data_IF_432275971470
#
_entry.id   IF_432275971470
#
_cell.length_a   1.000
_cell.length_b   1.000
_cell.length_c   1.000
_cell.angle_alpha   90.00
_cell.angle_beta   90.00
_cell.angle_gamma   90.00
#
_symmetry.space_group_name_H-M   'P 1'
#
loop_
_entity.id
_entity.type
_entity.pdbx_description
1 polymer ?
#
# COMPACT_ATOMS: atom_id res chain seq x y z
N UNK A 1 -14.43 26.77 -10.71
CA UNK A 1 -14.43 25.44 -10.36
C UNK A 1 -13.92 24.79 -11.89
N UNK A 2 -12.88 23.57 -12.13
CA UNK A 2 -12.05 23.95 -12.77
C UNK A 2 -13.34 22.79 -13.98
N UNK A 3 -13.42 23.19 -15.17
CA UNK A 3 -13.87 22.40 -16.56
C UNK A 3 -13.55 21.12 -16.26
N UNK A 4 -13.56 20.05 -15.76
CA UNK A 4 -13.19 18.50 -16.18
C UNK A 4 -13.11 17.90 -17.15
N UNK A 5 -14.24 18.50 -18.13
CA UNK A 5 -14.69 17.97 -19.31
C UNK A 5 -13.36 18.53 -20.39
N UNK A 6 -12.41 19.87 -20.25
CA UNK A 6 -11.92 20.06 -21.31
C UNK A 6 -10.26 19.33 -20.83
N UNK A 7 -10.06 18.75 -19.40
CA UNK A 7 -9.04 18.16 -18.42
C UNK A 7 -9.54 16.98 -19.27
N UNK A 8 -10.28 16.15 -19.27
CA UNK A 8 -11.25 14.87 -19.99
C UNK A 8 -10.48 14.37 -21.10
N UNK A 9 -10.88 15.88 -22.02
CA UNK A 9 -10.45 15.66 -23.91
C UNK A 9 -8.97 15.87 -24.37
N UNK A 10 -7.61 15.99 -23.33
CA UNK A 10 -6.50 16.12 -23.27
C UNK A 10 -6.03 14.75 -23.62
N UNK A 11 -6.78 13.45 -23.30
CA UNK A 11 -6.67 12.07 -23.48
C UNK A 11 -7.50 11.62 -24.16
N UNK A 12 -7.06 10.55 -25.00
CA UNK A 12 -6.96 9.85 -26.41
C UNK A 12 -8.96 8.90 -26.06
N UNK A 13 -9.46 9.69 -25.26
CA UNK A 13 -10.45 8.72 -24.99
C UNK A 13 -11.52 8.88 -26.21
N UNK A 14 -12.65 7.57 -26.00
CA UNK A 14 -13.47 6.59 -27.30
C UNK A 14 -15.06 7.59 -26.61
N UNK A 15 -15.91 7.27 -27.36
CA UNK A 15 -17.39 8.15 -27.02
C UNK A 15 -17.26 9.58 -26.30
N UNK A 16 -18.64 10.05 -26.61
CA UNK A 16 -19.27 10.95 -26.17
C UNK A 16 -19.73 11.43 -24.38
N UNK A 17 -18.52 12.38 -23.58
CA UNK A 17 -18.68 12.26 -22.31
C UNK A 17 -20.12 13.02 -22.37
N UNK A 18 -20.94 12.40 -21.31
CA UNK A 18 -22.27 12.62 -20.54
C UNK A 18 -22.14 13.57 -19.14
N UNK A 19 -21.06 12.63 -18.62
CA UNK A 19 -21.32 12.80 -17.25
C UNK A 19 -19.80 12.84 -16.22
N UNK A 20 -19.64 13.55 -15.81
CA UNK A 20 -18.54 13.75 -14.50
C UNK A 20 -19.06 13.77 -13.28
N UNK A 21 -18.28 12.83 -12.64
CA UNK A 21 -18.97 12.75 -11.00
C UNK A 21 -18.05 12.04 -9.96
N UNK A 22 -17.66 12.60 -8.70
CA UNK A 22 -17.49 12.32 -7.75
C UNK A 22 -17.28 10.96 -7.44
N UNK A 23 -15.71 10.00 -7.59
CA UNK A 23 -15.99 8.46 -6.85
C UNK A 23 -15.07 8.00 -6.12
N UNK A 24 -15.78 7.14 -5.08
CA UNK A 24 -15.49 7.32 -3.73
C UNK A 24 -14.86 8.56 -2.99
N UNK A 25 -14.54 7.99 -1.83
CA UNK A 25 -13.82 9.35 -0.78
C UNK A 25 -12.45 9.44 -0.52
N UNK A 26 -11.49 8.91 -1.38
CA UNK A 26 -9.94 9.12 -1.57
C UNK A 26 -9.38 9.97 -1.34
N UNK A 27 -8.43 9.35 -0.39
CA UNK A 27 -7.74 10.22 1.29
C UNK A 27 -6.46 11.37 0.58
N UNK A 28 -6.27 10.83 -0.78
CA UNK A 28 -4.90 11.14 -1.27
C UNK A 28 -5.08 11.62 -2.83
N UNK A 29 -6.04 11.26 -3.58
CA UNK A 29 -6.02 12.04 -4.99
C UNK A 29 -7.75 12.15 -4.89
N UNK A 30 -7.68 12.72 -5.64
CA UNK A 30 -9.08 13.70 -6.31
C UNK A 30 -10.09 12.58 -7.32
N UNK A 31 -10.93 11.57 -7.22
CA UNK A 31 -11.33 10.59 -8.01
C UNK A 31 -12.45 10.63 -8.69
N UNK A 32 -12.71 10.66 -9.98
CA UNK A 32 -14.12 11.00 -10.96
C UNK A 32 -14.42 10.10 -11.50
N UNK A 33 -15.62 9.44 -11.57
CA UNK A 33 -16.38 8.74 -13.02
C UNK A 33 -16.45 9.50 -13.94
N UNK A 34 -16.22 8.93 -15.04
CA UNK A 34 -16.70 9.89 -16.34
C UNK A 34 -17.19 8.44 -17.12
N UNK A 35 -18.69 8.98 -17.67
CA UNK A 35 -19.74 8.15 -18.07
C UNK A 35 -19.14 8.49 -19.86
N UNK A 36 -19.78 7.85 -20.64
CA UNK A 36 -19.93 7.76 -21.91
C UNK A 36 -21.24 7.39 -22.45
N UNK A 37 -21.68 7.71 -23.67
CA UNK A 37 -23.15 7.82 -23.95
C UNK A 37 -23.01 6.37 -25.10
N UNK A 38 -22.05 5.94 -25.09
CA UNK A 38 -22.24 4.96 -26.30
C UNK A 38 -22.16 3.62 -25.70
N UNK A 39 -22.42 2.25 -26.07
CA UNK A 39 -22.56 1.29 -24.99
C UNK A 39 -21.52 0.53 -25.41
N UNK A 40 -20.96 0.70 -26.67
CA UNK A 40 -19.62 -0.16 -27.22
C UNK A 40 -18.45 0.93 -26.65
N UNK A 41 -18.34 1.80 -25.95
CA UNK A 41 -17.41 2.86 -25.54
C UNK A 41 -17.45 2.74 -24.12
N UNK A 42 -15.82 2.63 -23.54
CA UNK A 42 -15.67 2.41 -22.10
C UNK A 42 -16.05 3.80 -21.69
N UNK A 43 -16.36 3.60 -20.39
CA UNK A 43 -16.25 4.51 -18.81
C UNK A 43 -14.77 4.78 -18.84
N UNK A 44 -14.69 5.86 -18.10
CA UNK A 44 -13.46 6.26 -17.54
C UNK A 44 -13.56 6.83 -16.07
N UNK A 45 -12.13 6.79 -15.66
CA UNK A 45 -11.72 7.34 -14.25
C UNK A 45 -10.69 8.34 -14.30
N UNK A 46 -11.25 9.68 -13.98
CA UNK A 46 -10.45 11.01 -14.11
C UNK A 46 -9.79 10.79 -12.65
N UNK A 47 -8.24 11.25 -12.33
CA UNK A 47 -7.78 11.48 -11.03
C UNK A 47 -6.89 12.84 -11.38
N UNK A 48 -6.99 13.29 -10.27
CA UNK A 48 -6.24 14.94 -10.11
C UNK A 48 -4.88 13.72 -8.81
N UNK A 49 -3.59 13.68 -9.37
CA UNK A 49 -2.56 13.02 -8.46
C UNK A 49 -2.28 14.54 -7.62
N UNK A 50 -2.17 13.74 -6.19
CA UNK A 50 -1.58 14.81 -5.42
C UNK A 50 -0.27 14.82 -5.34
N UNK A 51 -0.04 16.09 -5.86
CA UNK A 51 1.80 15.77 -6.93
C UNK A 51 2.90 16.64 -5.38
N UNK A 52 2.18 17.27 -4.23
CA UNK A 52 2.40 17.68 -3.01
C UNK A 52 2.72 16.07 -2.36
N UNK A 53 2.47 14.73 -2.75
CA UNK A 53 2.76 14.04 -1.98
C UNK A 53 4.01 12.85 -3.08
N UNK A 54 3.13 12.33 -4.18
CA UNK A 54 3.87 12.05 -5.26
C UNK A 54 4.80 13.32 -6.33
N UNK A 55 6.06 13.57 -5.89
CA UNK A 55 6.71 14.92 -6.72
C UNK A 55 7.19 14.76 -7.96
N UNK A 56 7.23 13.32 -8.31
CA UNK A 56 7.68 13.27 -9.21
C UNK A 56 6.70 12.20 -10.31
N UNK A 57 5.41 12.97 -10.40
CA UNK A 57 4.82 12.57 -11.32
C UNK A 57 5.17 11.84 -12.73
N UNK A 58 6.57 11.95 -13.29
CA UNK A 58 6.79 11.39 -14.48
C UNK A 58 7.06 9.94 -13.86
N UNK A 59 7.98 10.21 -12.71
CA UNK A 59 8.54 8.72 -12.33
C UNK A 59 7.03 7.59 -12.00
N UNK A 60 6.42 8.41 -11.27
CA UNK A 60 5.01 7.61 -11.09
C UNK A 60 4.41 6.84 -11.87
N UNK A 61 4.59 8.02 -13.14
CA UNK A 61 4.05 7.20 -14.43
C UNK A 61 4.60 6.72 -15.44
N UNK A 62 5.33 6.63 -15.01
CA UNK A 62 6.61 5.56 -16.10
C UNK A 62 6.37 4.24 -14.85
N UNK A 63 6.63 3.93 -13.71
CA UNK A 63 6.53 2.81 -12.51
C UNK A 63 5.25 2.26 -12.95
N UNK A 64 4.12 3.16 -13.02
CA UNK A 64 2.67 2.52 -13.28
C UNK A 64 2.31 1.80 -14.46
N UNK A 65 2.99 2.30 -15.79
CA UNK A 65 3.42 1.63 -17.30
C UNK A 65 3.73 0.49 -17.38
N UNK A 66 5.24 0.91 -16.35
CA UNK A 66 6.20 -0.42 -16.28
C UNK A 66 5.44 -1.95 -16.07
N UNK A 67 4.86 -1.77 -14.59
CA UNK A 67 4.19 -2.45 -14.28
C UNK A 67 2.68 -2.73 -14.82
N UNK A 68 1.82 -2.49 -15.29
CA UNK A 68 0.76 -2.28 -15.98
C UNK A 68 0.93 -2.72 -17.00
N UNK A 69 1.81 -2.79 -18.11
CA UNK A 69 3.05 -3.45 -19.35
C UNK A 69 3.05 -4.73 -19.33
N UNK A 70 3.71 -5.18 -17.85
CA UNK A 70 4.65 -6.18 -17.81
C UNK A 70 3.43 -7.17 -17.10
N UNK A 71 2.54 -6.85 -16.74
CA UNK A 71 1.32 -7.69 -15.67
C UNK A 71 0.62 -8.58 -17.04
N UNK A 72 0.50 -7.12 -17.94
CA UNK A 72 -0.55 -7.56 -19.20
C UNK A 72 -0.19 -8.30 -20.15
N UNK A 73 1.58 -8.19 -20.35
CA UNK A 73 2.13 -8.74 -21.45
C UNK A 73 2.13 -10.64 -20.61
N UNK A 74 2.25 -10.61 -19.31
CA UNK A 74 2.42 -11.93 -18.87
C UNK A 74 0.76 -12.93 -18.73
N UNK A 75 0.03 -12.03 -18.42
CA UNK A 75 -1.16 -12.56 -18.41
C UNK A 75 -1.69 -13.08 -20.02
N UNK A 76 -1.24 -12.16 -21.03
CA UNK A 76 -1.09 -12.27 -22.43
C UNK A 76 -0.59 -13.82 -22.68
N UNK A 77 0.77 -13.66 -22.45
CA UNK A 77 1.42 -15.05 -22.25
C UNK A 77 1.11 -16.48 -22.48
N UNK A 78 -0.05 -16.01 -21.08
CA UNK A 78 -0.78 -17.51 -20.56
C UNK A 78 -1.84 -17.70 -20.54
N UNK A 79 -2.31 -17.21 -21.91
CA UNK A 79 -3.77 -17.45 -22.24
C UNK A 79 -4.40 -16.86 -22.01
N UNK A 80 -4.65 -16.11 -20.81
CA UNK A 80 -5.64 -15.22 -19.44
C UNK A 80 -6.92 -14.53 -20.57
N UNK A 81 -8.16 -15.18 -20.37
CA UNK A 81 -9.37 -13.97 -20.69
C UNK A 81 -9.85 -13.12 -20.17
N UNK A 82 -10.18 -11.99 -20.87
CA UNK A 82 -10.85 -10.41 -20.17
C UNK A 82 -9.62 -9.67 -19.42
N UNK A 83 -8.17 -9.63 -20.19
CA UNK A 83 -6.80 -9.27 -19.75
C UNK A 83 -7.70 -7.86 -19.30
N UNK A 84 -8.10 -6.69 -20.67
CA UNK A 84 -8.43 -5.48 -19.69
C UNK A 84 -9.31 -5.35 -18.15
N UNK A 85 -10.05 -6.13 -17.79
CA UNK A 85 -10.40 -6.18 -16.82
C UNK A 85 -9.49 -6.63 -15.15
N UNK A 86 -8.24 -7.09 -15.81
CA UNK A 86 -7.31 -7.73 -14.81
C UNK A 86 -6.13 -7.07 -14.76
N UNK A 87 -5.95 -5.95 -15.58
CA UNK A 87 -4.94 -4.42 -14.94
C UNK A 87 -5.70 -3.56 -15.16
N UNK A 88 -4.83 -2.73 -14.67
CA UNK A 88 -5.61 -1.06 -15.20
C UNK A 88 -4.91 -0.55 -16.53
N UNK A 89 -5.26 0.06 -17.30
CA UNK A 89 -4.60 0.49 -18.28
C UNK A 89 -5.36 2.29 -18.10
N UNK A 90 -4.16 2.49 -18.45
CA UNK A 90 -3.86 4.63 -18.15
C UNK A 90 -4.30 4.72 -20.15
N UNK A 91 -4.63 6.22 -20.25
CA UNK A 91 -4.82 6.59 -21.76
C UNK A 91 -3.61 7.28 -21.96
N UNK A 92 -3.06 7.58 -23.16
CA UNK A 92 -2.22 8.80 -23.25
C UNK A 92 -3.39 10.28 -23.91
N UNK A 93 -2.18 10.96 -23.64
CA UNK A 93 -2.22 12.26 -24.32
C UNK A 93 -2.33 12.48 -25.13
N UNK A 94 -2.61 13.17 -26.77
CA UNK A 94 -1.70 13.16 -28.09
C UNK A 94 -0.36 13.30 -28.09
N UNK A 95 0.31 13.98 -27.04
CA UNK A 95 1.74 13.90 -26.89
C UNK A 95 2.16 12.08 -26.55
N UNK A 96 1.51 11.07 -26.43
CA UNK A 96 1.60 9.83 -25.80
C UNK A 96 2.52 10.06 -24.24
N UNK A 97 1.90 11.10 -23.30
CA UNK A 97 2.39 11.06 -22.05
C UNK A 97 0.81 10.36 -21.34
N UNK A 98 1.07 9.82 -20.24
CA UNK A 98 0.02 9.49 -19.26
C UNK A 98 -0.71 10.07 -18.45
N UNK A 99 -0.09 11.15 -18.40
CA UNK A 99 -0.40 12.55 -17.72
C UNK A 99 -0.50 14.06 -18.53
N UNK A 100 -1.26 14.65 -17.67
CA UNK A 100 -1.43 15.79 -18.23
C UNK A 100 -1.39 16.94 -17.11
N UNK A 101 -0.62 18.33 -17.39
CA UNK A 101 -0.25 19.20 -16.15
C UNK A 101 -1.32 20.16 -16.69
N UNK A 102 -2.31 20.67 -16.06
CA UNK A 102 -3.08 21.95 -16.40
C UNK A 102 -2.71 23.22 -16.13
N UNK A 103 -1.45 23.44 -15.49
CA UNK A 103 -0.36 25.01 -15.00
C UNK A 103 -0.90 25.15 -13.28
N UNK A 104 -1.33 24.32 -12.80
CA UNK A 104 -1.42 23.67 -11.26
C UNK A 104 -1.56 22.49 -10.95
N UNK A 105 -2.49 21.25 -11.54
CA UNK A 105 -2.34 19.92 -11.02
C UNK A 105 -1.71 19.47 -12.24
N UNK A 106 -1.33 17.60 -11.56
CA UNK A 106 -1.28 16.99 -12.56
C UNK A 106 -2.73 15.64 -12.47
N UNK A 107 -3.20 15.61 -13.87
CA UNK A 107 -4.44 14.18 -13.81
C UNK A 107 -3.93 13.04 -14.98
N UNK A 108 -4.56 12.51 -14.46
CA UNK A 108 -4.54 11.37 -15.95
C UNK A 108 -5.97 10.75 -15.60
N UNK A 109 -5.97 9.73 -16.82
CA UNK A 109 -7.50 8.90 -17.13
C UNK A 109 -7.16 7.57 -17.34
N UNK A 110 -7.92 6.74 -16.98
CA UNK A 110 -7.67 5.15 -16.95
C UNK A 110 -9.10 4.59 -17.45
N UNK A 111 -8.70 3.89 -18.01
CA UNK A 111 -10.20 2.50 -18.40
C UNK A 111 -11.04 2.41 -16.80
N UNK A 112 -12.18 2.71 -17.00
CA UNK A 112 -13.08 2.08 -16.06
C UNK A 112 -13.77 0.88 -15.98
N UNK A 113 -12.95 -0.13 -14.65
CA UNK A 113 -13.79 -1.49 -14.92
C UNK A 113 -14.89 -2.04 -14.34
N UNK A 114 -15.71 -2.31 -15.60
CA UNK A 114 -17.33 -2.63 -15.60
C UNK A 114 -16.93 -3.70 -14.89
N UNK A 115 -18.44 -4.02 -14.17
CA UNK A 115 -19.03 -5.11 -13.70
C UNK A 115 -17.98 -5.76 -12.52
N UNK A 116 -16.92 -4.85 -11.38
CA UNK A 116 -16.25 -4.56 -10.57
C UNK A 116 -16.88 -4.18 -9.78
N UNK A 117 -16.37 -4.63 -8.33
CA UNK A 117 -16.71 -3.55 -6.89
C UNK A 117 -15.43 -4.26 -5.93
N UNK A 118 -15.37 -3.11 -4.95
CA UNK A 118 -14.05 -3.19 -3.82
C UNK A 118 -15.03 -3.65 -2.61
N UNK A 119 -14.13 -4.11 -1.89
CA UNK A 119 -14.98 -4.12 -0.51
C UNK A 119 -13.72 -3.45 0.79
N UNK A 120 -14.44 -3.16 1.52
CA UNK A 120 -13.99 -2.56 2.81
C UNK A 120 -13.78 -3.76 4.08
N UNK A 121 -14.54 -4.53 4.56
CA UNK A 121 -15.00 -5.19 4.98
C UNK A 121 -13.85 -6.41 5.45
N UNK A 122 -12.99 -6.69 6.40
CA UNK A 122 -11.61 -7.51 6.57
C UNK A 122 -12.87 -8.74 7.22
N UNK A 123 -12.21 -9.98 6.89
CA UNK A 123 -12.82 -11.06 7.36
C UNK A 123 -11.57 -12.57 6.72
N UNK A 124 -11.63 -13.85 7.42
CA UNK A 124 -10.61 -15.02 6.64
C UNK A 124 -10.43 -14.98 5.42
N UNK A 125 -11.95 -15.34 4.87
CA UNK A 125 -11.77 -15.16 3.01
C UNK A 125 -11.74 -14.00 2.56
N UNK A 126 -11.81 -12.71 2.62
CA UNK A 126 -11.33 -11.56 2.01
C UNK A 126 -9.79 -11.43 2.20
N UNK A 127 -9.00 -11.85 3.45
CA UNK A 127 -7.90 -11.90 4.10
C UNK A 127 -6.68 -12.65 2.72
N UNK A 128 -7.17 -14.02 2.65
CA UNK A 128 -6.86 -14.98 2.10
C UNK A 128 -7.03 -15.07 0.60
N UNK A 129 -7.90 -14.25 0.31
CA UNK A 129 -7.75 -13.28 -1.27
C UNK A 129 -6.46 -12.46 -1.43
N UNK A 130 -6.47 -11.32 -0.50
CA UNK A 130 -5.87 -10.52 -0.70
C UNK A 130 -4.43 -11.17 -0.45
N UNK A 131 -4.11 -11.88 0.69
CA UNK A 131 -2.42 -12.58 0.38
C UNK A 131 -2.54 -13.05 -0.89
N UNK A 132 -3.65 -14.14 -1.84
CA UNK A 132 -3.53 -15.00 -3.22
C UNK A 132 -2.82 -13.27 -4.31
N UNK A 133 -3.78 -12.27 -3.98
CA UNK A 133 -3.88 -10.96 -4.94
C UNK A 133 -2.04 -10.97 -4.90
N UNK A 134 -1.71 -10.05 -3.75
CA UNK A 134 -0.50 -8.94 -3.60
C UNK A 134 0.32 -10.16 -3.80
N UNK A 135 0.11 -11.42 -3.39
CA UNK A 135 1.65 -12.92 -3.61
C UNK A 135 1.37 -12.80 -5.08
N UNK A 136 0.84 -13.23 -5.53
CA UNK A 136 0.35 -13.28 -7.21
C UNK A 136 0.91 -11.97 -7.87
N UNK A 137 0.74 -10.84 -7.32
CA UNK A 137 0.85 -9.42 -8.10
C UNK A 137 2.56 -9.35 -7.81
N UNK A 138 3.47 -9.36 -6.45
CA UNK A 138 4.65 -9.70 -6.36
C UNK A 138 5.11 -10.54 -7.69
N UNK A 139 4.40 -11.73 -7.56
CA UNK A 139 5.36 -12.99 -8.32
C UNK A 139 4.94 -12.80 -9.89
N UNK A 140 3.94 -11.74 -9.89
CA UNK A 140 4.47 -11.45 -12.01
C UNK A 140 5.14 -10.48 -11.68
N UNK A 141 5.80 -9.41 -11.22
CA UNK A 141 6.74 -8.36 -10.95
C UNK A 141 8.12 -9.01 -10.67
N UNK A 142 8.07 -10.29 -9.72
CA UNK A 142 9.89 -10.89 -10.02
C UNK A 142 11.15 -10.74 -10.95
N UNK A 143 10.39 -10.67 -12.06
CA UNK A 143 11.40 -10.47 -13.27
C UNK A 143 11.18 -9.76 -14.48
N UNK A 144 10.57 -8.32 -13.68
CA UNK A 144 10.10 -6.97 -14.12
C UNK A 144 11.78 -6.76 -14.61
N UNK A 145 11.94 -6.07 -16.11
CA UNK A 145 13.24 -5.76 -16.79
C UNK A 145 13.26 -4.23 -16.17
N UNK A 146 12.40 -3.64 -16.19
CA UNK A 146 12.66 -1.82 -15.70
C UNK A 146 13.19 -2.02 -14.61
N UNK A 147 13.88 -0.97 -14.24
CA UNK A 147 14.10 -0.19 -13.00
C UNK A 147 13.04 0.39 -12.66
N UNK A 148 12.23 0.76 -11.68
CA UNK A 148 11.05 1.42 -10.95
C UNK A 148 12.18 2.64 -9.90
N UNK A 149 11.64 3.67 -9.88
CA UNK A 149 11.95 4.63 -8.61
C UNK A 149 11.14 4.46 -7.67
N UNK A 150 11.70 4.99 -6.35
CA UNK A 150 10.59 5.62 -5.36
C UNK A 150 9.92 6.46 -5.51
N UNK A 151 8.31 6.20 -5.41
CA UNK A 151 7.63 7.05 -5.58
C UNK A 151 7.27 8.03 -4.64
N UNK A 152 7.72 7.36 -3.32
CA UNK A 152 7.51 8.13 -2.23
C UNK A 152 9.17 7.73 -1.66
N UNK A 153 10.11 9.20 -1.44
CA UNK A 153 11.31 8.42 -1.22
C UNK A 153 11.55 7.78 0.62
N UNK A 154 12.48 6.76 0.58
CA UNK A 154 12.51 5.96 2.25
C UNK A 154 11.11 5.85 2.72
N UNK A 155 10.10 5.64 1.35
CA UNK A 155 8.41 5.46 1.99
C UNK A 155 8.45 4.58 3.30
N UNK A 156 9.31 3.36 3.60
CA UNK A 156 9.14 1.79 4.41
C UNK A 156 10.77 1.83 4.77
N UNK A 157 11.45 2.93 4.64
CA UNK A 157 12.98 2.92 5.37
C UNK A 157 12.66 2.92 6.26
N UNK A 158 13.03 1.83 7.33
CA UNK A 158 13.19 1.67 9.09
C UNK A 158 14.18 2.78 9.59
N UNK A 159 15.47 2.99 9.16
CA UNK A 159 16.61 3.41 9.82
C UNK A 159 16.37 4.83 9.19
N UNK A 160 15.65 5.50 8.33
CA UNK A 160 15.27 6.85 7.80
C UNK A 160 14.09 7.23 8.99
N UNK A 161 13.10 6.26 9.14
CA UNK A 161 11.63 6.71 9.97
C UNK A 161 12.58 7.04 11.55
N UNK A 162 13.37 5.90 11.94
CA UNK A 162 14.38 6.18 13.56
C UNK A 162 14.89 7.49 12.93
N UNK A 163 15.61 8.06 12.03
CA UNK A 163 16.41 8.71 12.18
C UNK A 163 15.67 10.49 12.44
N UNK A 164 14.37 10.20 11.53
CA UNK A 164 13.17 11.40 11.86
C UNK A 164 12.47 11.32 13.18
N UNK A 165 12.64 10.07 13.86
CA UNK A 165 12.26 10.65 15.53
C UNK A 165 13.25 10.78 16.15
N UNK A 166 14.48 10.26 16.02
CA UNK A 166 15.62 11.30 16.80
C UNK A 166 15.69 12.23 16.97
N UNK A 167 15.99 13.01 15.18
CA UNK A 167 15.91 14.08 15.12
C UNK A 167 14.63 15.35 15.75
N UNK A 168 13.32 14.69 15.39
CA UNK A 168 12.49 15.06 16.40
C UNK A 168 12.19 15.40 17.79
N UNK A 169 13.25 14.28 18.52
CA UNK A 169 13.46 14.59 20.01
C UNK A 169 15.01 14.98 20.40
N UNK A 170 15.44 15.59 19.38
CA UNK A 170 16.34 16.71 19.52
C UNK A 170 15.98 17.75 19.43
N UNK A 171 15.17 18.07 18.86
CA UNK A 171 14.43 19.35 18.11
C UNK A 171 13.45 19.59 19.36
N UNK A 172 12.55 18.92 19.95
CA UNK A 172 11.55 18.91 20.57
C UNK A 172 10.43 19.95 20.77
N UNK A 173 10.11 20.53 18.95
CA UNK A 173 9.67 21.69 19.08
C UNK A 173 8.25 21.43 19.59
N UNK A 174 7.55 20.86 20.11
CA UNK A 174 6.35 20.97 20.73
C UNK A 174 6.48 20.74 22.47
N UNK A 175 7.68 20.46 22.53
CA UNK A 175 7.98 20.57 24.26
C UNK A 175 7.58 18.82 24.90
N UNK A 176 7.26 18.67 24.00
CA UNK A 176 6.36 17.00 24.34
C UNK A 176 7.07 15.71 24.62
N UNK A 177 8.85 15.65 24.45
CA UNK A 177 9.11 14.67 24.73
C UNK A 177 9.35 14.20 25.99
N UNK A 178 9.07 14.44 26.90
CA UNK A 178 9.35 14.43 28.19
C UNK A 178 7.93 13.23 29.29
N UNK A 179 6.83 13.61 28.40
CA UNK A 179 5.52 13.10 28.44
C UNK A 179 5.54 11.29 27.75
N UNK A 180 6.48 11.44 26.98
CA UNK A 180 6.41 9.82 25.78
C UNK A 180 7.66 9.37 26.26
N UNK A 181 8.47 9.96 27.51
CA UNK A 181 9.62 9.15 27.02
C UNK A 181 9.55 7.72 27.26
N UNK A 182 8.40 6.90 27.89
CA UNK A 182 8.23 5.32 28.25
C UNK A 182 8.52 4.72 26.37
N UNK A 183 7.44 5.96 25.64
CA UNK A 183 7.17 4.99 24.16
C UNK A 183 8.53 5.20 23.61
N UNK A 184 9.72 5.97 23.19
CA UNK A 184 10.94 6.49 23.01
C UNK A 184 11.90 5.52 23.69
N UNK A 185 11.71 5.27 24.85
CA UNK A 185 12.69 3.75 25.58
C UNK A 185 12.58 2.32 24.80
N UNK A 186 11.10 2.05 24.55
CA UNK A 186 10.39 1.00 24.02
C UNK A 186 10.82 0.92 23.00
N UNK A 187 11.07 1.81 21.75
CA UNK A 187 11.04 1.93 20.85
C UNK A 187 12.75 1.53 20.66
N UNK A 188 13.41 2.60 21.31
CA UNK A 188 14.95 2.14 20.59
C UNK A 188 15.39 1.14 21.14
N UNK A 189 15.01 0.46 22.18
CA UNK A 189 14.99 -1.37 22.60
C UNK A 189 14.93 -2.40 21.57
N UNK A 190 13.92 -2.14 20.62
CA UNK A 190 13.47 -2.74 19.49
C UNK A 190 13.98 -2.42 18.06
N UNK A 191 15.46 -1.34 18.13
CA UNK A 191 15.55 -0.06 17.08
C UNK A 191 16.58 -1.13 15.89
N UNK A 192 17.31 -1.75 16.71
CA UNK A 192 18.12 -2.99 16.33
C UNK A 192 17.89 -3.73 15.27
N UNK A 193 17.11 -4.86 15.84
CA UNK A 193 16.27 -6.02 14.88
C UNK A 193 15.15 -5.20 13.93
N UNK A 194 14.62 -4.01 14.50
CA UNK A 194 13.64 -3.54 13.54
C UNK A 194 14.43 -3.36 11.88
N UNK A 195 15.48 -2.71 12.57
CA UNK A 195 16.15 -2.80 10.89
C UNK A 195 16.96 -3.20 10.51
N UNK A 196 16.84 -5.20 10.86
CA UNK A 196 17.19 -5.94 9.75
C UNK A 196 16.91 -5.89 8.51
N UNK A 197 15.85 -5.35 8.04
CA UNK A 197 15.92 -5.48 6.50
C UNK A 197 16.82 -4.87 6.13
N UNK A 198 17.31 -3.46 6.30
CA UNK A 198 18.20 -2.32 5.65
C UNK A 198 19.21 -3.26 5.94
N UNK A 199 19.82 -3.81 6.94
CA UNK A 199 21.33 -4.95 7.17
C UNK A 199 21.10 -5.74 6.43
N UNK A 200 20.26 -6.35 6.12
CA UNK A 200 20.53 -8.03 5.14
C UNK A 200 20.35 -7.74 3.83
N UNK A 201 20.03 -5.99 3.42
CA UNK A 201 20.47 -5.69 2.28
C UNK A 201 21.17 -5.12 1.33
N UNK A 202 21.83 -4.55 2.71
CA UNK A 202 23.77 -4.18 2.60
C UNK A 202 24.38 -5.28 2.59
N UNK A 203 24.42 -6.46 3.24
CA UNK A 203 25.07 -7.75 3.40
C UNK A 203 24.95 -8.45 2.11
N UNK A 204 23.32 -7.97 1.18
CA UNK A 204 23.69 -9.04 0.04
C UNK A 204 22.52 -10.24 0.36
N UNK A 205 22.25 -10.45 1.39
CA UNK A 205 21.41 -11.70 1.72
C UNK A 205 19.78 -10.90 1.13
N UNK A 206 19.24 -9.77 1.52
CA UNK A 206 17.46 -9.79 0.86
C UNK A 206 18.01 -8.87 -0.31
N UNK A 207 17.06 -8.93 -0.81
CA UNK A 207 16.52 -8.37 -2.24
C UNK A 207 15.77 -7.37 -2.04
N UNK A 208 15.39 -6.42 -2.98
CA UNK A 208 13.99 -5.06 -3.25
C UNK A 208 13.65 -5.83 -4.13
N UNK A 209 12.32 -5.81 -4.03
CA UNK A 209 11.04 -6.49 -5.13
C UNK A 209 10.30 -5.42 -5.30
N UNK A 210 9.49 -5.39 -6.32
CA UNK A 210 8.67 -4.34 -6.72
C UNK A 210 7.53 -4.93 -5.72
N UNK A 211 7.40 -3.59 -4.70
CA UNK A 211 5.91 -4.00 -3.97
C UNK A 211 4.78 -2.91 -3.91
N UNK A 212 3.67 -3.11 -4.07
CA UNK A 212 2.77 -2.14 -4.20
C UNK A 212 2.49 -1.35 -3.19
N UNK A 213 3.00 -1.75 -1.47
CA UNK A 213 3.29 -0.61 -0.82
C UNK A 213 2.25 0.10 0.10
N UNK A 214 0.94 -0.25 -0.13
CA UNK A 214 -0.41 0.26 0.24
C UNK A 214 -1.20 -1.08 -0.35
N UNK A 215 -0.85 -2.12 0.99
CA UNK A 215 -1.79 -3.46 0.71
C UNK A 215 -3.17 -3.27 2.11
N UNK A 216 -3.88 -3.06 1.17
CA UNK A 216 -5.41 -3.39 1.97
C UNK A 216 -6.80 -3.92 1.20
N UNK A 217 -7.73 -4.31 1.78
CA UNK A 217 -8.94 -5.05 0.89
C UNK A 217 -9.41 -4.42 -0.12
N UNK A 218 -9.26 -3.20 0.04
CA UNK A 218 -10.02 -2.10 -0.59
C UNK A 218 -9.38 -1.57 -1.89
N UNK A 219 -8.00 -2.40 -2.20
CA UNK A 219 -7.06 -2.06 -3.46
C UNK A 219 -6.88 -3.27 -4.07
N UNK A 220 -8.56 -4.16 -4.01
CA UNK A 220 -8.42 -5.36 -4.91
C UNK A 220 -9.54 -5.17 -5.61
N UNK A 221 -10.04 -5.17 -6.66
CA UNK A 221 -11.65 -5.28 -7.41
C UNK A 221 -11.94 -6.79 -7.29
N UNK A 222 -12.93 -7.16 -7.19
CA UNK A 222 -14.26 -8.51 -7.37
C UNK A 222 -14.92 -8.74 -8.44
N UNK A 223 -14.66 -9.56 -9.32
CA UNK A 223 -15.56 -9.66 -10.45
C UNK A 223 -17.56 -10.13 -9.59
N UNK A 224 -18.11 -10.42 -10.61
CA UNK A 224 -19.44 -10.61 -10.39
C UNK A 224 -19.63 -11.46 -9.43
N UNK A 225 -18.92 -12.99 -9.65
CA UNK A 225 -18.82 -13.84 -8.78
C UNK A 225 -18.14 -14.05 -7.46
N UNK A 226 -17.41 -13.18 -7.07
CA UNK A 226 -16.61 -12.55 -5.39
C UNK A 226 -15.30 -13.03 -5.87
N UNK A 227 -14.75 -13.16 -6.98
CA UNK A 227 -13.47 -13.86 -7.35
C UNK A 227 -12.21 -12.20 -7.74
N UNK A 228 -11.02 -12.39 -7.29
CA UNK A 228 -10.57 -11.41 -7.75
C UNK A 228 -10.04 -11.05 -8.71
N UNK A 229 -10.33 -10.27 -9.28
CA UNK A 229 -10.11 -9.54 -10.59
C UNK A 229 -8.42 -8.83 -10.91
N UNK A 230 -8.65 -7.63 -10.29
CA UNK A 230 -7.16 -6.97 -10.29
C UNK A 230 -6.52 -6.34 -9.08
N UNK A 231 -5.22 -5.88 -8.82
CA UNK A 231 -4.89 -5.17 -7.93
C UNK A 231 -5.06 -3.87 -8.43
N UNK A 232 -5.37 -2.72 -7.66
CA UNK A 232 -5.28 -0.99 -8.22
C UNK A 232 -4.69 -0.22 -6.81
N UNK A 233 -5.02 0.98 -7.51
CA UNK A 233 -4.30 2.14 -7.05
C UNK A 233 -2.62 1.63 -6.49
N UNK A 234 -2.21 2.20 -7.73
CA UNK A 234 -0.57 1.31 -8.05
C UNK A 234 -0.03 2.81 -7.73
N UNK A 235 -0.16 4.22 -7.31
CA UNK A 235 0.75 5.30 -6.66
C UNK A 235 2.27 4.59 -6.34
N UNK A 236 1.92 3.88 -4.90
CA UNK A 236 2.92 3.48 -4.54
C UNK A 236 3.70 2.12 -4.78
N UNK A 237 3.23 1.82 -5.98
CA UNK A 237 4.24 1.12 -6.42
C UNK A 237 5.72 0.99 -6.85
N UNK A 238 6.59 0.06 -6.04
CA UNK A 238 8.09 0.78 -5.99
C UNK A 238 9.05 -0.39 -5.45
N UNK A 239 10.36 -0.01 -5.83
CA UNK A 239 10.79 -1.13 -5.14
C UNK A 239 11.07 -1.01 -3.85
N UNK A 240 10.58 -2.28 -2.61
CA UNK A 240 11.00 -2.62 -1.41
C UNK A 240 11.25 -3.83 -1.40
N UNK A 241 10.94 -3.87 0.20
CA UNK A 241 11.50 -5.36 0.45
C UNK A 241 10.02 -6.11 0.53
N UNK A 242 10.07 -7.49 0.55
CA UNK A 242 8.49 -8.08 0.09
C UNK A 242 7.66 -7.86 1.75
N UNK A 243 8.25 -7.41 2.26
CA UNK A 243 7.27 -7.03 3.85
C UNK A 243 7.00 -6.09 4.18
N UNK A 244 7.09 -5.04 2.79
CA UNK A 244 5.67 -4.00 3.16
C UNK A 244 4.59 -4.05 2.25
N UNK A 245 4.69 -5.85 1.80
CA UNK A 245 3.20 -5.68 1.27
C UNK A 245 2.67 -6.59 2.21
N UNK A 246 3.51 -7.47 3.10
CA UNK A 246 2.88 -8.39 3.68
C UNK A 246 2.30 -7.88 5.14
N UNK A 247 3.69 -6.96 6.26
CA UNK A 247 3.29 -6.46 7.16
C UNK A 247 2.14 -5.47 6.96
N UNK A 248 2.36 -4.57 6.14
CA UNK A 248 0.98 -3.40 5.93
C UNK A 248 -0.28 -4.29 5.86
N UNK A 249 -0.50 -5.37 5.05
CA UNK A 249 -2.14 -5.63 5.09
C UNK A 249 -1.89 -6.13 6.34
N UNK A 250 -1.22 -6.96 7.45
CA UNK A 250 -1.29 -7.86 8.57
C UNK A 250 -1.58 -6.19 9.75
N UNK A 251 -0.99 -5.29 9.52
CA UNK A 251 -1.00 -3.81 10.50
C UNK A 251 -2.28 -3.53 10.45
N UNK A 252 -3.00 -3.37 9.02
CA UNK A 252 -4.82 -3.11 9.03
C UNK A 252 -5.70 -3.99 9.37
N UNK A 253 -5.85 -5.17 8.12
CA UNK A 253 -6.56 -6.10 8.71
C UNK A 253 -6.48 -6.35 9.89
N UNK A 254 -5.09 -7.24 10.30
CA UNK A 254 -5.38 -7.88 11.48
C UNK A 254 -5.57 -7.46 12.98
N UNK A 255 -5.60 -6.43 12.66
CA UNK A 255 -6.09 -5.45 14.20
C UNK A 255 -7.15 -5.68 14.45
N UNK A 256 -7.37 -5.94 15.66
CA UNK A 256 -9.02 -5.99 16.46
C UNK A 256 -9.47 -4.64 16.91
N UNK A 257 -8.27 -3.47 16.86
CA UNK A 257 -8.72 -2.24 17.17
C UNK A 257 -9.20 -1.48 15.89
N UNK A 258 -9.45 -0.07 16.16
CA UNK A 258 -8.65 0.72 15.19
C UNK A 258 -7.41 1.63 15.05
N UNK A 259 -6.81 1.93 14.09
CA UNK A 259 -5.77 2.40 13.91
C UNK A 259 -5.06 3.44 14.68
N UNK A 260 -6.82 3.98 15.97
CA UNK A 260 -6.73 5.09 16.80
C UNK A 260 -7.63 4.72 17.58
N UNK A 261 -7.76 4.18 18.31
CA UNK A 261 -8.55 3.45 19.07
C UNK A 261 -8.19 3.56 20.71
N UNK A 262 -8.54 4.74 21.27
CA UNK A 262 -8.70 4.65 22.36
C UNK A 262 -8.77 3.79 23.60
N UNK A 263 -8.76 2.85 23.52
CA UNK A 263 -9.47 1.61 24.05
C UNK A 263 -8.42 0.61 23.82
N UNK A 264 -7.91 0.74 24.46
CA UNK A 264 -6.09 -0.67 24.26
C UNK A 264 -6.37 -2.18 24.69
N UNK A 265 -7.62 -2.43 24.86
CA UNK A 265 -7.87 -3.60 25.39
C UNK A 265 -8.62 -4.30 24.08
N UNK A 266 -9.32 -3.21 22.91
CA UNK A 266 -9.65 -3.50 22.03
C UNK A 266 -8.68 -3.94 21.02
N UNK A 267 -7.37 -3.65 20.67
CA UNK A 267 -6.37 -3.54 20.23
C UNK A 267 -5.45 -4.82 20.37
N UNK A 268 -5.60 -5.74 19.48
CA UNK A 268 -5.29 -7.26 19.86
C UNK A 268 -4.81 -7.55 18.08
N UNK A 269 -3.75 -8.60 17.71
CA UNK A 269 -3.62 -9.19 16.64
C UNK A 269 -4.47 -10.50 17.10
N UNK A 270 -4.92 -9.96 15.55
CA UNK A 270 -6.27 -11.54 14.82
C UNK A 270 -5.31 -12.59 14.08
N UNK A 271 -4.94 -13.52 14.73
CA UNK A 271 -4.36 -14.93 14.70
C UNK A 271 -5.18 -15.40 12.94
N UNK A 272 -6.68 -15.52 13.35
CA UNK A 272 -7.53 -16.14 12.17
C UNK A 272 -6.95 -15.18 10.70
N UNK A 273 -7.22 -13.70 10.87
CA UNK A 273 -6.95 -13.14 9.77
C UNK A 273 -5.31 -13.18 9.35
N UNK A 274 -4.37 -13.44 10.23
CA UNK A 274 -2.68 -13.82 9.75
C UNK A 274 -2.47 -14.70 9.18
N UNK A 275 -3.73 -16.13 9.59
CA UNK A 275 -3.31 -17.60 9.19
C UNK A 275 -4.16 -17.51 8.06
N UNK A 276 -5.31 -16.80 7.88
CA UNK A 276 -5.71 -16.71 6.21
C UNK A 276 -5.63 -15.94 5.20
N UNK A 277 -4.57 -14.71 5.71
CA UNK A 277 -3.51 -13.67 4.32
C UNK A 277 -2.70 -14.77 4.45
N UNK A 278 -1.41 -15.01 5.35
CA UNK A 278 -0.49 -15.87 5.05
C UNK A 278 -0.51 -17.27 3.96
N UNK A 279 -1.26 -17.74 4.35
CA UNK A 279 -2.15 -18.81 3.55
C UNK A 279 -1.92 -18.75 2.26
N UNK A 280 -3.11 -17.00 2.05
CA UNK A 280 -2.88 -17.12 0.62
C UNK A 280 -1.98 -15.93 0.10
N UNK A 281 -0.80 -15.67 0.67
CA UNK A 281 0.22 -15.03 0.25
C UNK A 281 1.52 -15.99 -0.32
N UNK A 282 1.21 -17.20 0.96
CA UNK A 282 2.40 -18.45 0.23
C UNK A 282 2.14 -18.69 -1.05
N UNK A 283 0.32 -19.43 -1.25
CA UNK A 283 0.21 -19.72 -2.50
C UNK A 283 0.56 -18.87 -3.44
N UNK A 284 0.50 -17.58 -3.79
CA UNK A 284 0.78 -16.78 -4.80
C UNK A 284 2.09 -16.47 -4.81
N UNK A 285 3.19 -16.26 -3.31
CA UNK A 285 4.37 -15.63 -3.64
C UNK A 285 5.56 -17.23 -3.35
N UNK A 286 5.40 -18.15 -2.84
CA UNK A 286 6.37 -18.83 -2.84
C UNK A 286 7.38 -19.25 -3.55
N UNK A 287 6.59 -19.43 -5.03
CA UNK A 287 7.20 -19.45 -6.52
C UNK A 287 8.86 -18.51 -6.20
N UNK A 288 8.69 -17.17 -6.25
CA UNK A 288 10.05 -16.55 -6.23
C UNK A 288 10.53 -16.10 -4.95
N UNK A 289 9.84 -16.88 -3.55
CA UNK A 289 9.82 -16.35 -2.49
C UNK A 289 11.64 -16.86 -2.02
N UNK A 290 12.77 -16.29 -1.40
CA UNK A 290 13.62 -16.79 -1.25
C UNK A 290 13.49 -17.48 0.50
N UNK A 291 14.34 -18.73 1.03
CA UNK A 291 13.90 -18.82 2.59
C UNK A 291 14.55 -18.27 3.64
N UNK A 292 15.41 -16.62 2.88
CA UNK A 292 15.62 -16.06 4.31
C UNK A 292 14.02 -14.80 3.89
N UNK A 293 13.47 -14.30 3.45
CA UNK A 293 12.31 -13.75 2.75
C UNK A 293 11.09 -14.60 3.90
N UNK A 294 10.84 -15.69 3.45
CA UNK A 294 10.57 -16.42 4.17
C UNK A 294 10.29 -16.46 6.00
N UNK A 295 11.56 -16.48 6.34
CA UNK A 295 12.23 -16.65 7.70
C UNK A 295 11.57 -15.70 8.43
N UNK A 296 11.71 -14.55 7.83
CA UNK A 296 11.55 -12.96 7.90
C UNK A 296 9.86 -12.35 7.77
N UNK A 297 9.01 -13.36 7.77
CA UNK A 297 7.42 -12.84 7.46
C UNK A 297 6.99 -12.32 8.83
N UNK A 298 7.30 -12.97 10.00
CA UNK A 298 6.91 -12.93 11.61
C UNK A 298 6.84 -11.63 11.84
N UNK A 299 9.04 -11.53 11.08
CA UNK A 299 9.13 -9.71 11.26
C UNK A 299 8.77 -8.89 10.67
N UNK A 300 8.54 -9.12 9.50
CA UNK A 300 7.34 -8.03 9.15
C UNK A 300 6.22 -7.95 9.54
N UNK A 301 5.45 -8.87 10.04
CA UNK A 301 4.37 -8.80 11.05
C UNK A 301 4.79 -7.45 12.12
N UNK A 302 5.29 -7.48 12.25
CA UNK A 302 5.92 -6.06 13.96
C UNK A 302 6.42 -4.62 13.64
N UNK A 303 7.21 -5.52 12.61
CA UNK A 303 8.17 -4.19 11.72
C UNK A 303 6.73 -2.99 11.04
N UNK A 304 5.61 -3.45 10.92
CA UNK A 304 4.74 -2.35 10.16
C UNK A 304 4.09 -1.21 11.27
N UNK A 305 3.40 -2.09 12.50
CA UNK A 305 2.90 -1.37 13.45
C UNK A 305 4.06 -0.56 14.30
N UNK A 306 5.57 -1.44 14.21
CA UNK A 306 6.87 -0.29 15.17
C UNK A 306 6.86 1.07 14.23
N UNK A 307 6.94 0.74 12.83
CA UNK A 307 7.26 1.93 11.85
C UNK A 307 6.24 2.94 12.08
N UNK A 308 5.02 2.34 12.36
CA UNK A 308 3.77 3.22 12.31
C UNK A 308 3.88 3.83 13.45
N UNK A 309 3.98 3.26 14.72
CA UNK A 309 4.25 3.48 15.99
C UNK A 309 5.23 4.79 15.97
N UNK A 310 6.35 4.93 15.60
CA UNK A 310 7.33 5.63 15.18
C UNK A 310 7.09 6.60 14.46
N UNK A 311 6.28 6.80 13.17
CA UNK A 311 5.59 7.53 12.74
C UNK A 311 5.11 8.89 13.20
N UNK A 312 4.23 8.31 14.26
CA UNK A 312 2.90 9.09 14.51
C UNK A 312 3.99 9.53 15.92
N UNK A 313 4.56 9.30 16.65
CA UNK A 313 5.41 9.43 17.80
C UNK A 313 6.39 11.22 17.23
N UNK A 314 6.97 10.44 15.84
CA UNK A 314 7.81 12.15 15.84
C UNK A 314 6.71 13.10 15.34
N UNK A 315 5.96 13.00 14.59
CA UNK A 315 4.90 14.04 14.30
C UNK A 315 4.02 14.52 15.45
N UNK A 316 3.89 13.78 16.56
CA UNK A 316 3.49 14.35 17.78
C UNK A 316 4.19 15.20 18.32
N UNK A 317 5.39 14.59 18.46
CA UNK A 317 6.88 15.80 19.03
C UNK A 317 7.12 16.97 18.57
N UNK A 318 6.83 16.39 16.74
CA UNK A 318 6.75 18.21 15.62
C UNK A 318 6.08 18.67 16.21
N UNK A 319 4.51 18.74 16.95
CA UNK A 319 3.33 19.69 16.88
C UNK A 319 2.45 19.26 15.59
N UNK A 320 2.31 18.25 15.57
CA UNK A 320 1.28 17.57 14.66
C UNK A 320 1.26 18.42 13.20
N UNK A 321 2.55 18.05 12.08
CA UNK A 321 2.99 19.05 11.44
C UNK A 321 2.71 17.76 9.77
N UNK A 322 2.63 16.53 9.85
CA UNK A 322 2.33 15.65 9.22
C UNK A 322 1.10 15.45 8.60
N UNK A 323 0.44 14.45 9.44
CA UNK A 323 -0.89 13.75 9.41
C UNK A 323 -2.05 14.84 10.24
N UNK A 324 -2.70 14.59 9.26
CA UNK A 324 -4.04 15.12 9.90
C UNK A 324 -4.79 14.91 11.08
N UNK A 325 -5.20 15.48 12.11
CA UNK A 325 -5.72 15.57 13.84
C UNK A 325 -6.91 15.57 13.61
N UNK A 326 -7.80 15.34 14.62
CA UNK A 326 -8.76 15.35 15.23
C UNK A 326 -8.88 16.34 15.92
N UNK A 327 -8.02 16.30 16.97
CA UNK A 327 -7.36 16.75 18.05
C UNK A 327 -6.41 16.60 18.66
N UNK A 328 -5.89 17.40 19.49
CA UNK A 328 -4.41 17.61 20.01
C UNK A 328 -3.81 16.44 20.48
N UNK A 329 -4.24 15.65 20.77
CA UNK A 329 -3.79 13.74 21.75
C UNK A 329 -3.95 13.11 20.09
N UNK A 330 -4.37 12.93 19.08
CA UNK A 330 -4.60 11.97 18.09
C UNK A 330 -3.63 11.16 18.15
N UNK A 331 -2.27 11.72 17.57
CA UNK A 331 -1.09 11.25 17.21
C UNK A 331 -0.52 10.22 18.20
N UNK A 332 -0.45 10.78 19.34
CA UNK A 332 -0.19 10.41 20.83
C UNK A 332 -1.38 9.00 20.94
N UNK A 333 -2.45 9.17 20.90
CA UNK A 333 -3.69 7.94 20.31
C UNK A 333 -2.82 7.01 19.44
N UNK A 334 -2.55 7.52 18.54
CA UNK A 334 -2.30 6.73 17.34
C UNK A 334 -1.08 5.88 17.77
N UNK A 335 0.00 6.05 18.22
CA UNK A 335 1.02 5.80 18.63
C UNK A 335 0.88 4.25 19.63
N UNK A 336 0.21 5.13 20.54
CA UNK A 336 -0.55 3.91 22.45
C UNK A 336 -0.80 2.75 20.64
N UNK A 337 -1.93 2.99 20.45
CA UNK A 337 -2.44 1.87 19.47
C UNK A 337 -1.89 0.96 18.74
N UNK A 338 -0.68 1.74 18.07
CA UNK A 338 -0.02 0.98 17.21
C UNK A 338 1.31 0.34 18.31
N UNK A 339 1.71 0.60 19.44
CA UNK A 339 2.51 0.06 20.27
C UNK A 339 1.94 -1.25 20.52
N UNK A 340 0.36 -0.75 21.28
CA UNK A 340 -0.38 -1.84 21.69
C UNK A 340 -0.33 -2.79 20.58
N UNK A 341 -0.47 -2.78 19.51
CA UNK A 341 -0.71 -3.67 18.58
C UNK A 341 0.77 -4.84 18.27
N UNK A 342 1.54 -3.84 18.02
CA UNK A 342 3.12 -4.50 17.96
C UNK A 342 3.48 -5.31 19.32
N UNK A 343 3.26 -5.24 21.00
CA UNK A 343 3.43 -6.08 22.12
C UNK A 343 2.00 -7.21 21.40
N UNK A 344 1.15 -6.99 20.92
CA UNK A 344 0.68 -8.19 21.23
C UNK A 344 0.58 -9.54 19.62
N UNK A 345 1.56 -8.73 18.91
CA UNK A 345 2.43 -9.28 17.80
C UNK A 345 3.08 -9.80 18.00
N UNK A 346 4.15 -9.69 18.95
CA UNK A 346 5.60 -10.00 19.77
C UNK A 346 4.97 -11.31 20.25
N UNK A 347 3.87 -11.41 21.30
CA UNK A 347 3.62 -12.56 21.67
C UNK A 347 2.99 -13.20 21.23
N UNK A 348 2.10 -13.05 19.46
CA UNK A 348 1.99 -14.53 18.88
C UNK A 348 3.08 -14.50 18.18
N UNK A 349 4.10 -14.10 17.80
CA UNK A 349 5.58 -14.69 17.19
C UNK A 349 5.77 -15.95 16.92
N UNK A 350 5.69 -17.02 18.67
CA UNK A 350 5.83 -18.49 17.85
C UNK A 350 4.69 -19.23 17.10
N UNK A 351 3.86 -18.70 17.49
CA UNK A 351 2.05 -19.60 16.75
C UNK A 351 2.58 -18.88 15.01
N UNK A 352 3.17 -17.89 15.29
CA UNK A 352 3.17 -17.40 13.53
C UNK A 352 4.34 -18.20 12.82
N UNK A 353 5.43 -18.70 13.61
CA UNK A 353 6.53 -19.01 12.99
C UNK A 353 6.11 -20.69 12.96
N UNK A 354 5.75 -21.17 14.19
CA UNK A 354 4.99 -22.53 13.75
C UNK A 354 3.77 -23.40 12.79
N UNK A 355 3.13 -22.14 12.35
CA UNK A 355 1.61 -21.50 11.52
C UNK A 355 2.72 -21.69 9.61
N UNK A 356 3.41 -20.94 9.55
CA UNK A 356 4.27 -20.60 8.38
C UNK A 356 5.16 -21.96 7.95
N UNK A 357 5.68 -22.82 9.00
CA UNK A 357 6.35 -23.97 8.67
C UNK A 357 5.29 -24.90 8.40
N UNK A 358 4.13 -24.84 8.92
CA UNK A 358 3.19 -25.59 8.57
C UNK A 358 2.73 -25.53 7.11
N UNK A 359 2.50 -24.38 6.54
CA UNK A 359 2.04 -24.04 4.97
C UNK A 359 3.06 -24.49 4.48
N UNK A 360 4.63 -25.03 4.58
CA UNK A 360 5.80 -24.83 3.91
C UNK A 360 5.79 -26.39 3.19
N UNK A 361 5.14 -27.24 4.08
CA UNK A 361 5.12 -28.50 4.56
C UNK A 361 4.03 -29.10 3.17
N UNK A 362 3.55 -28.48 2.84
CA UNK A 362 2.17 -28.71 2.20
C UNK A 362 2.55 -28.03 0.80
#
# INVERSE_FOLDING_TARGET
MKDLSSIVAKFNTQGTITEIKPLGTGLINDTYKVNTQEADAPDYVLQRINHAIFQNVEMLQSNIAAVTGHIRKKLTEAGESDIDRKVLSFLSTEEGKTYWFDGDSYWRVMVFIPRAKTYETVNPEYSNYAGQAFGNFQAMLADIPETLGETIPDFHNMEFRLKQLRDAVATNAAGRVAEVQYYLDEIEKRADEMCKAERLYREGKLPKRVCHCDTKVNNMMFDEDGKVLCVIDLDTVMPSFIFSDYGDFLRTGANTGDEDDKDLDRVNFNMEIFKAFTKGYLEGAKSFLTPIEIENLPYAAALFPYMQCVRFLADYINGDTYYKIKYPEHNLVRTKAQFKLLQSVEEHTPEMVAFINECLKK
#
